data_IF_801865852738
#
_entry.id   IF_801865852738
#
_cell.length_a   1.000
_cell.length_b   1.000
_cell.length_c   1.000
_cell.angle_alpha   90.00
_cell.angle_beta   90.00
_cell.angle_gamma   90.00
#
_symmetry.space_group_name_H-M   'P 1'
#
loop_
_entity.id
_entity.type
_entity.pdbx_description
1 polymer ?
#
# COMPACT_ATOMS: atom_id res chain seq x y z
N UNK A 1 -11.45 29.66 23.05
CA UNK A 1 -12.22 29.12 24.88
C UNK A 1 -10.72 28.55 25.62
N UNK A 2 -11.25 28.76 26.94
CA UNK A 2 -10.70 28.42 28.02
C UNK A 2 -10.31 27.15 27.82
N UNK A 3 -9.20 26.55 28.78
CA UNK A 3 -9.40 24.95 29.07
C UNK A 3 -10.19 24.65 29.93
N UNK A 4 -11.48 23.84 30.14
CA UNK A 4 -12.48 23.43 30.69
C UNK A 4 -13.86 24.27 30.30
N UNK A 5 -14.25 25.24 29.73
CA UNK A 5 -15.26 25.36 28.86
C UNK A 5 -16.14 24.01 28.18
N UNK A 6 -17.18 24.42 28.98
CA UNK A 6 -18.09 23.35 28.01
C UNK A 6 -19.47 24.11 27.90
N UNK A 7 -19.45 23.90 26.25
CA UNK A 7 -20.34 24.48 25.70
C UNK A 7 -21.67 23.84 25.06
N UNK A 8 -23.15 23.84 25.34
CA UNK A 8 -23.72 22.88 25.17
C UNK A 8 -23.70 21.35 25.44
N UNK A 9 -23.00 21.04 26.83
CA UNK A 9 -22.60 20.04 26.87
C UNK A 9 -21.37 19.48 26.39
N UNK A 10 -21.02 20.06 25.40
CA UNK A 10 -19.62 19.31 24.39
C UNK A 10 -18.01 19.59 25.03
N UNK A 11 -17.46 18.66 25.84
CA UNK A 11 -15.78 19.05 26.12
C UNK A 11 -15.32 19.41 25.18
N UNK A 12 -15.01 20.58 25.57
CA UNK A 12 -13.51 21.32 24.42
C UNK A 12 -12.56 20.47 24.28
N UNK A 13 -12.31 19.22 24.73
CA UNK A 13 -11.73 18.24 24.14
C UNK A 13 -12.17 16.91 24.29
N UNK A 14 -11.93 15.92 23.20
CA UNK A 14 -12.53 14.79 23.14
C UNK A 14 -11.12 14.09 23.25
N UNK A 15 -11.20 12.42 24.08
CA UNK A 15 -10.22 12.29 23.80
C UNK A 15 -10.64 10.48 22.98
N UNK A 16 -9.77 10.14 21.95
CA UNK A 16 -10.09 9.23 21.03
C UNK A 16 -9.76 7.48 22.04
N UNK A 17 -11.01 6.65 21.92
CA UNK A 17 -11.20 6.07 22.49
C UNK A 17 -10.09 4.60 21.49
N UNK A 18 -9.37 3.83 22.29
CA UNK A 18 -8.30 2.80 21.67
C UNK A 18 -9.17 1.70 20.86
N UNK A 19 -10.08 2.11 20.62
CA UNK A 19 -11.09 0.55 19.82
C UNK A 19 -11.65 1.18 18.65
N UNK A 20 -11.46 2.61 18.35
CA UNK A 20 -12.24 3.49 17.60
C UNK A 20 -10.95 2.89 16.14
N UNK A 21 -11.53 2.76 14.73
CA UNK A 21 -10.62 2.12 13.81
C UNK A 21 -11.27 3.09 12.99
N UNK A 22 -10.58 3.94 11.84
CA UNK A 22 -11.20 4.97 10.63
C UNK A 22 -10.68 4.35 9.39
N UNK A 23 -12.00 3.53 8.82
CA UNK A 23 -11.63 3.36 7.54
C UNK A 23 -12.33 4.44 6.60
N UNK A 24 -11.75 4.14 5.37
CA UNK A 24 -12.03 5.33 4.35
C UNK A 24 -11.73 4.45 3.14
N UNK A 25 -12.97 5.03 1.79
CA UNK A 25 -12.50 4.21 0.66
C UNK A 25 -12.86 5.73 -0.05
N UNK A 26 -11.99 5.76 -0.89
CA UNK A 26 -11.82 7.00 -2.00
C UNK A 26 -12.30 6.33 -3.44
N UNK A 27 -12.54 7.10 -4.52
CA UNK A 27 -12.64 6.46 -6.15
C UNK A 27 -12.41 7.44 -6.45
N UNK A 28 -10.57 6.77 -7.24
CA UNK A 28 -10.09 7.43 -8.11
C UNK A 28 -10.35 7.78 -9.31
N UNK A 29 -10.82 9.06 -9.73
CA UNK A 29 -11.21 9.79 -11.36
C UNK A 29 -10.24 10.72 -11.24
N UNK A 30 -10.25 11.20 -12.50
CA UNK A 30 -9.55 12.65 -13.27
C UNK A 30 -9.57 13.82 -12.92
N UNK A 31 -10.91 14.05 -11.40
CA UNK A 31 -11.05 15.00 -11.04
C UNK A 31 -10.49 14.97 -9.13
N UNK A 32 -9.94 13.94 -8.56
CA UNK A 32 -9.74 13.07 -7.65
C UNK A 32 -8.35 14.23 -7.23
N UNK A 33 -8.44 15.09 -6.73
CA UNK A 33 -6.92 15.61 -5.50
C UNK A 33 -6.26 14.31 -4.83
N UNK A 34 -5.33 13.82 -4.69
CA UNK A 34 -4.84 13.37 -3.85
C UNK A 34 -4.57 13.33 -2.42
N UNK A 35 -4.78 12.65 -1.41
CA UNK A 35 -4.24 12.66 -0.34
C UNK A 35 -3.07 13.23 0.13
N UNK A 36 -2.83 14.00 0.79
CA UNK A 36 -1.91 15.11 1.49
C UNK A 36 -0.80 13.63 1.71
N UNK A 37 0.87 13.82 1.61
CA UNK A 37 1.67 12.96 2.04
C UNK A 37 1.64 12.43 3.65
N UNK A 38 0.48 13.70 4.31
CA UNK A 38 0.81 13.79 5.47
C UNK A 38 -0.67 12.68 6.05
N UNK A 39 -1.15 12.47 5.25
CA UNK A 39 -2.19 11.68 5.22
C UNK A 39 -2.03 10.36 4.99
N UNK A 40 -0.89 10.16 4.13
CA UNK A 40 -0.58 8.54 3.63
C UNK A 40 0.47 8.28 4.78
N UNK A 41 1.21 9.17 5.17
CA UNK A 41 2.07 8.78 6.35
C UNK A 41 1.13 7.90 7.68
N UNK A 42 -0.10 8.44 7.42
CA UNK A 42 -0.80 7.80 8.68
C UNK A 42 -1.77 6.53 8.44
N UNK A 43 -1.96 6.40 7.23
CA UNK A 43 -2.85 5.36 6.81
C UNK A 43 -2.06 4.38 6.00
N UNK A 44 -2.63 3.31 5.94
CA UNK A 44 -2.45 2.12 5.02
C UNK A 44 -3.05 2.17 4.00
N UNK A 45 -2.74 2.29 2.98
CA UNK A 45 -3.46 2.40 1.34
C UNK A 45 -3.62 0.76 0.86
N UNK A 46 -5.04 0.75 0.59
CA UNK A 46 -5.17 -0.80 -0.11
C UNK A 46 -5.99 -0.27 -1.76
N UNK A 47 -5.14 -0.38 -2.49
CA UNK A 47 -5.92 -0.27 -4.13
C UNK A 47 -6.71 -1.88 -4.20
N UNK A 48 -8.10 -1.20 -4.40
CA UNK A 48 -8.70 -2.74 -5.27
C UNK A 48 -8.33 -2.48 -6.41
N UNK A 49 -8.01 -3.59 -7.04
CA UNK A 49 -8.23 -3.90 -8.83
C UNK A 49 -9.17 -4.93 -9.28
N UNK A 50 -9.42 -4.82 -9.96
CA UNK A 50 -10.91 -6.45 -10.38
C UNK A 50 -9.29 -6.91 -11.88
N UNK A 51 -9.18 -8.07 -11.45
CA UNK A 51 -9.10 -8.83 -12.93
C UNK A 51 -9.95 -9.76 -13.62
N UNK A 52 -9.80 -10.02 -15.13
CA UNK A 52 -10.60 -10.28 -15.56
C UNK A 52 -11.27 -11.59 -15.10
N UNK A 53 -10.59 -12.35 -14.81
CA UNK A 53 -11.19 -13.97 -13.98
C UNK A 53 -11.93 -13.20 -13.22
N UNK A 54 -11.88 -12.33 -11.85
CA UNK A 54 -12.46 -12.35 -10.95
C UNK A 54 -13.89 -11.49 -11.17
N UNK A 55 -13.99 -10.46 -12.26
CA UNK A 55 -15.32 -10.47 -13.09
C UNK A 55 -15.73 -11.37 -13.86
N UNK A 56 -14.97 -12.28 -14.37
CA UNK A 56 -15.99 -13.25 -15.32
C UNK A 56 -16.65 -13.96 -13.93
N UNK A 57 -15.66 -14.48 -12.91
CA UNK A 57 -16.71 -15.73 -11.71
C UNK A 57 -17.58 -14.89 -11.20
N UNK A 58 -17.56 -12.83 -10.96
CA UNK A 58 -18.69 -12.61 -10.51
C UNK A 58 -19.93 -12.45 -11.36
N UNK A 59 -19.54 -12.01 -12.72
CA UNK A 59 -20.93 -12.50 -13.54
C UNK A 59 -21.34 -13.71 -13.90
N UNK A 60 -21.00 -14.67 -13.68
CA UNK A 60 -21.19 -16.02 -13.46
C UNK A 60 -22.00 -16.56 -12.79
N UNK A 61 -21.58 -15.76 -11.13
CA UNK A 61 -22.61 -15.82 -9.37
C UNK A 61 -22.71 -14.82 -9.42
N UNK A 62 -23.30 -13.70 -10.22
CA UNK A 62 -23.74 -12.16 -9.42
C UNK A 62 -25.05 -12.92 -8.77
N UNK A 63 -25.21 -12.75 -7.48
CA UNK A 63 -26.06 -13.11 -6.33
C UNK A 63 -26.22 -11.24 -5.67
N UNK A 64 -27.51 -10.91 -4.96
CA UNK A 64 -27.74 -9.83 -4.30
C UNK A 64 -26.66 -10.22 -3.06
N UNK A 65 -25.77 -9.34 -2.69
CA UNK A 65 -25.25 -9.12 -1.09
C UNK A 65 -26.86 -9.12 -0.03
N UNK A 66 -26.81 -10.40 0.67
CA UNK A 66 -27.54 -10.45 1.75
C UNK A 66 -26.79 -9.66 3.14
N UNK A 67 -27.30 -8.36 3.24
CA UNK A 67 -26.71 -7.36 4.30
C UNK A 67 -27.25 -8.05 5.74
N UNK A 68 -28.80 -8.74 5.76
CA UNK A 68 -29.03 -9.29 6.87
C UNK A 68 -28.04 -10.76 7.17
N UNK A 69 -27.54 -11.58 6.69
CA UNK A 69 -26.58 -12.28 6.78
C UNK A 69 -25.21 -12.05 7.12
N UNK A 70 -25.17 -10.40 6.54
CA UNK A 70 -23.74 -10.05 7.13
C UNK A 70 -24.06 -9.07 8.77
N UNK A 71 -24.92 -8.90 9.16
CA UNK A 71 -25.19 -8.12 10.66
C UNK A 71 -24.67 -9.10 11.22
N UNK A 72 -23.86 -8.27 12.22
CA UNK A 72 -22.92 -8.63 13.61
C UNK A 72 -22.11 -9.94 13.33
N UNK A 73 -21.82 -10.09 11.95
CA UNK A 73 -20.33 -11.35 11.68
C UNK A 73 -19.30 -11.45 11.90
N UNK A 74 -19.08 -9.93 12.11
CA UNK A 74 -17.73 -9.10 12.75
C UNK A 74 -17.54 -9.19 14.00
N UNK A 75 -18.83 -8.64 14.83
CA UNK A 75 -18.62 -8.99 16.60
C UNK A 75 -17.42 -9.23 17.26
N UNK A 76 -17.71 -10.39 17.24
CA UNK A 76 -16.45 -11.27 17.45
C UNK A 76 -14.87 -10.92 16.90
N UNK A 77 -14.71 -10.69 15.57
CA UNK A 77 -13.39 -9.85 15.54
C UNK A 77 -12.93 -9.07 16.24
N UNK A 78 -13.73 -8.20 16.49
CA UNK A 78 -13.32 -6.60 17.35
C UNK A 78 -11.82 -7.34 18.20
N UNK A 79 -12.56 -8.16 19.27
CA UNK A 79 -11.23 -8.32 20.48
C UNK A 79 -10.03 -9.41 19.73
N UNK A 80 -10.32 -10.20 19.18
CA UNK A 80 -9.27 -10.80 18.33
C UNK A 80 -8.58 -9.54 17.86
N UNK A 81 -9.27 -8.62 16.94
CA UNK A 81 -8.16 -7.81 16.06
C UNK A 81 -7.58 -6.99 17.32
N UNK A 82 -8.06 -6.25 18.52
CA UNK A 82 -7.61 -5.69 19.48
C UNK A 82 -6.41 -6.47 20.40
N UNK A 83 -6.79 -8.08 20.66
CA UNK A 83 -5.38 -8.58 20.93
C UNK A 83 -4.10 -8.40 19.89
N UNK A 84 -4.66 -8.73 18.68
CA UNK A 84 -3.41 -8.90 17.28
C UNK A 84 -2.70 -7.58 17.81
N UNK A 85 -3.47 -6.63 18.00
CA UNK A 85 -2.77 -4.72 17.46
C UNK A 85 -2.43 -4.29 18.73
N UNK A 86 -2.47 -5.51 19.99
CA UNK A 86 -1.52 -5.00 21.26
C UNK A 86 -0.22 -5.75 20.92
N UNK A 87 -0.26 -6.66 20.38
CA UNK A 87 1.15 -7.52 20.02
C UNK A 87 2.14 -6.68 20.00
N UNK A 88 3.73 -7.34 20.67
CA UNK A 88 4.59 -6.41 20.78
C UNK A 88 4.98 -7.18 19.84
N UNK A 89 5.98 -5.72 18.66
CA UNK A 89 6.72 -6.36 17.70
C UNK A 89 7.99 -6.80 17.78
N UNK A 90 7.88 -8.43 17.30
CA UNK A 90 8.68 -9.15 17.23
C UNK A 90 9.92 -8.89 15.96
N UNK A 91 10.93 -8.64 16.23
CA UNK A 91 11.86 -8.97 15.02
C UNK A 91 11.51 -10.13 14.06
N UNK A 92 11.17 -10.01 12.79
CA UNK A 92 11.33 -11.60 11.86
C UNK A 92 12.46 -11.77 11.59
N UNK A 93 12.45 -13.06 11.61
CA UNK A 93 13.83 -13.92 11.39
C UNK A 93 14.19 -13.25 10.36
N UNK A 94 13.78 -12.81 8.92
CA UNK A 94 14.79 -11.94 8.06
C UNK A 94 14.77 -10.54 8.11
N UNK A 95 13.99 -10.09 9.38
CA UNK A 95 14.69 -8.66 9.61
C UNK A 95 15.42 -8.40 8.88
N UNK A 96 17.06 -8.62 8.98
CA UNK A 96 18.44 -8.20 7.82
C UNK A 96 17.88 -8.21 6.51
N UNK A 97 17.20 -9.03 5.28
CA UNK A 97 16.68 -9.14 4.41
C UNK A 97 15.65 -7.75 4.12
N UNK A 98 14.87 -7.30 4.94
CA UNK A 98 13.52 -6.57 5.05
C UNK A 98 14.41 -5.17 4.94
N UNK A 99 15.69 -4.86 5.90
CA UNK A 99 16.12 -3.79 6.28
C UNK A 99 16.84 -3.30 5.09
N UNK A 100 17.66 -4.54 4.64
CA UNK A 100 18.52 -3.93 3.20
C UNK A 100 17.38 -3.72 2.08
N UNK A 101 16.27 -3.91 1.80
CA UNK A 101 15.25 -3.95 0.38
C UNK A 101 14.31 -2.27 0.98
N UNK A 102 13.94 -2.36 2.26
CA UNK A 102 13.81 -1.11 2.76
C UNK A 102 14.58 0.08 2.43
N UNK A 103 16.08 0.03 3.09
CA UNK A 103 17.21 0.90 2.64
C UNK A 103 17.33 1.08 1.04
N UNK A 104 17.43 -0.06 0.48
CA UNK A 104 17.07 0.59 -1.12
C UNK A 104 15.88 1.34 -1.80
N UNK A 105 15.00 0.98 -1.17
CA UNK A 105 13.45 1.76 -1.76
C UNK A 105 13.98 3.46 -0.77
N UNK A 106 14.48 3.42 0.05
CA UNK A 106 14.69 4.94 1.17
C UNK A 106 15.28 5.65 -0.23
N UNK A 107 16.31 4.80 -0.49
CA UNK A 107 17.24 5.76 -1.03
C UNK A 107 17.29 6.31 -2.39
N UNK A 108 15.96 5.40 -2.76
CA UNK A 108 15.42 6.12 -4.50
C UNK A 108 14.86 7.33 -4.35
N UNK A 109 13.97 6.56 -3.45
CA UNK A 109 12.17 7.64 -2.76
C UNK A 109 13.11 8.87 -2.52
N UNK A 110 14.15 9.18 -1.88
CA UNK A 110 14.43 10.56 -1.45
C UNK A 110 15.13 11.27 -2.41
N UNK A 111 15.44 10.80 -3.48
CA UNK A 111 15.34 11.80 -4.79
C UNK A 111 14.35 12.29 -5.31
N UNK A 112 13.15 12.10 -4.88
CA UNK A 112 12.25 13.03 -5.47
C UNK A 112 11.15 13.34 -3.80
N UNK A 113 11.83 13.58 -3.09
CA UNK A 113 11.37 14.08 -1.85
C UNK A 113 9.91 13.11 -1.19
N UNK A 114 9.81 11.87 -1.52
CA UNK A 114 9.30 10.51 -1.23
C UNK A 114 9.04 9.59 -0.03
N UNK A 115 10.61 9.83 0.71
CA UNK A 115 11.53 9.10 1.86
C UNK A 115 10.36 8.77 3.14
N UNK A 116 10.63 7.98 3.35
CA UNK A 116 10.10 7.58 4.58
C UNK A 116 10.55 7.99 6.14
N UNK A 117 9.40 8.08 6.87
CA UNK A 117 10.34 8.54 8.50
C UNK A 117 10.04 7.70 9.21
N UNK A 118 10.53 7.53 10.45
CA UNK A 118 11.10 6.65 11.39
C UNK A 118 9.56 6.16 11.61
N UNK A 119 8.02 6.78 11.58
CA UNK A 119 6.97 6.34 12.11
C UNK A 119 6.09 5.49 10.88
N UNK A 120 6.18 6.01 9.33
CA UNK A 120 6.33 5.04 8.01
C UNK A 120 7.07 3.87 8.54
N UNK A 121 8.33 3.98 8.88
CA UNK A 121 9.39 2.56 8.71
C UNK A 121 8.71 1.84 10.12
N UNK A 122 8.26 2.11 11.36
CA UNK A 122 7.76 1.03 11.76
C UNK A 122 6.47 0.96 12.09
N UNK A 123 5.53 1.48 11.14
CA UNK A 123 4.24 0.82 10.35
C UNK A 123 4.64 0.31 9.56
N UNK A 124 5.38 0.22 8.78
CA UNK A 124 5.91 -1.13 7.52
C UNK A 124 6.52 -2.33 8.69
N UNK A 125 7.51 -2.37 9.37
CA UNK A 125 7.76 -3.65 10.37
C UNK A 125 6.78 -3.96 11.19
N UNK A 126 5.89 -3.42 11.49
CA UNK A 126 4.44 -4.05 12.07
C UNK A 126 3.66 -4.77 11.26
N UNK A 127 3.32 -4.09 9.96
CA UNK A 127 2.33 -4.65 8.73
C UNK A 127 3.18 -5.76 8.25
N UNK A 128 4.46 -5.76 8.18
CA UNK A 128 4.80 -7.13 8.26
C UNK A 128 4.75 -8.29 9.07
N UNK A 129 4.84 -7.70 10.37
CA UNK A 129 5.18 -8.83 11.14
C UNK A 129 3.58 -9.34 11.37
N UNK A 130 2.40 -8.66 11.37
CA UNK A 130 0.91 -9.24 11.62
C UNK A 130 0.84 -9.87 10.00
N UNK A 131 1.46 -10.05 8.61
CA UNK A 131 1.30 -10.46 8.05
C UNK A 131 1.11 -11.83 7.72
N UNK A 132 2.81 -11.68 8.72
CA UNK A 132 3.24 -13.37 8.85
C UNK A 132 3.04 -14.02 9.96
N UNK A 133 1.89 -13.21 11.10
CA UNK A 133 0.78 -13.70 12.20
C UNK A 133 -0.30 -14.25 11.70
N UNK A 134 -0.70 -13.51 10.53
CA UNK A 134 -1.60 -13.79 10.04
C UNK A 134 -2.06 -15.08 8.69
N UNK A 135 -0.82 -15.33 7.96
CA UNK A 135 -0.79 -16.30 7.02
C UNK A 135 0.95 -16.60 7.51
N UNK A 136 1.40 -17.64 7.47
CA UNK A 136 2.63 -18.30 7.71
C UNK A 136 3.29 -18.34 6.13
N UNK A 137 1.86 -18.65 5.40
CA UNK A 137 2.52 -19.43 4.18
C UNK A 137 2.96 -18.22 2.99
N UNK A 138 2.93 -16.67 3.68
CA UNK A 138 3.56 -15.67 3.03
C UNK A 138 5.13 -16.00 2.93
N UNK A 139 5.41 -15.56 1.74
CA UNK A 139 7.53 -15.50 1.97
C UNK A 139 7.13 -14.09 2.45
N UNK A 140 8.96 -13.62 3.13
CA UNK A 140 9.22 -12.49 3.38
C UNK A 140 9.26 -11.41 1.79
N UNK A 141 9.48 -12.15 0.78
CA UNK A 141 9.00 -11.40 -0.96
C UNK A 141 7.50 -10.38 -0.69
N UNK A 142 7.11 -11.78 -0.51
CA UNK A 142 4.96 -11.19 -0.29
C UNK A 142 5.28 -10.15 0.40
N UNK A 143 5.50 -10.39 1.59
CA UNK A 143 5.21 -9.09 2.85
C UNK A 143 5.93 -8.16 2.54
N UNK A 144 7.60 -8.45 1.77
CA UNK A 144 7.57 -6.65 1.62
C UNK A 144 7.13 -6.19 0.28
N UNK A 145 6.45 -6.84 -0.49
CA UNK A 145 5.70 -6.35 -1.78
C UNK A 145 4.52 -5.74 -1.39
N UNK A 146 3.89 -6.25 -0.17
CA UNK A 146 2.67 -5.87 0.37
C UNK A 146 3.13 -4.88 0.93
N UNK A 147 4.09 -4.31 1.19
CA UNK A 147 4.28 -3.31 2.44
C UNK A 147 5.13 -2.26 1.52
N UNK A 148 5.66 -2.41 0.25
CA UNK A 148 5.67 -1.31 -0.99
C UNK A 148 5.35 -0.81 -1.40
N UNK A 149 4.17 -1.87 -1.73
CA UNK A 149 2.37 -1.55 -2.88
C UNK A 149 1.51 -0.33 -1.62
N UNK A 150 1.67 -1.07 -0.05
CA UNK A 150 0.79 -0.04 0.46
C UNK A 150 1.44 1.17 1.48
N UNK A 151 2.70 1.31 1.69
CA UNK A 151 3.09 2.21 2.27
C UNK A 151 4.15 3.25 1.44
N UNK A 152 4.61 2.41 0.59
CA UNK A 152 6.47 3.54 0.16
C UNK A 152 5.13 4.14 -1.44
N UNK A 153 4.53 2.93 -2.71
CA UNK A 153 4.41 3.68 -3.44
C UNK A 153 2.89 4.69 -3.87
N UNK A 154 2.22 4.57 -2.49
CA UNK A 154 1.30 5.57 -2.90
C UNK A 154 1.51 7.30 -2.52
N UNK A 155 2.96 7.45 -1.98
CA UNK A 155 3.19 8.85 -2.03
C UNK A 155 4.62 9.60 -3.44
N UNK A 156 4.16 8.30 -4.00
CA UNK A 156 5.05 8.74 -5.80
C UNK A 156 4.04 9.78 -5.88
N UNK A 157 4.11 11.09 -6.90
CA UNK A 157 3.53 11.31 -7.71
C UNK A 157 4.53 12.56 -8.73
N UNK A 158 4.00 12.93 -9.40
CA UNK A 158 4.78 13.85 -10.68
C UNK A 158 4.98 13.99 -11.90
N UNK A 159 5.57 15.09 -12.44
CA UNK A 159 5.87 14.96 -13.82
C UNK A 159 6.99 13.71 -14.10
N UNK A 160 6.63 13.48 -15.73
CA UNK A 160 7.56 12.35 -16.41
C UNK A 160 9.17 12.59 -16.20
N UNK A 161 9.30 14.04 -15.94
CA UNK A 161 11.17 14.11 -15.97
C UNK A 161 11.69 13.93 -14.43
N UNK A 162 10.36 13.73 -12.95
CA UNK A 162 10.79 13.68 -11.91
C UNK A 162 10.75 12.17 -11.51
N UNK A 163 9.37 11.33 -12.18
CA UNK A 163 9.11 10.12 -11.85
C UNK A 163 9.94 9.09 -12.67
N UNK A 164 10.43 8.72 -13.96
CA UNK A 164 10.78 8.13 -15.22
C UNK A 164 11.90 7.25 -14.67
N UNK A 165 12.91 8.40 -14.14
CA UNK A 165 14.26 7.84 -13.42
C UNK A 165 14.29 6.75 -12.34
N UNK A 166 12.83 7.33 -11.01
CA UNK A 166 13.16 6.60 -10.13
C UNK A 166 12.00 5.27 -10.37
N UNK A 167 11.12 5.47 -11.35
CA UNK A 167 10.38 4.65 -11.38
C UNK A 167 10.90 3.28 -12.36
N UNK A 168 12.07 3.59 -12.97
CA UNK A 168 13.18 2.70 -13.42
C UNK A 168 13.96 1.81 -12.53
N UNK A 169 14.41 2.84 -11.89
CA UNK A 169 15.21 2.21 -10.48
C UNK A 169 14.30 1.38 -9.82
N UNK A 170 13.17 1.64 -8.95
CA UNK A 170 12.26 1.35 -8.34
C UNK A 170 11.97 -0.18 -8.98
N UNK A 171 11.67 -0.24 -10.12
CA UNK A 171 11.19 -1.37 -10.88
C UNK A 171 12.29 -2.49 -11.52
N UNK A 172 13.74 -2.23 -11.25
CA UNK A 172 15.05 -2.86 -11.03
C UNK A 172 14.85 -3.68 -9.97
N UNK A 173 14.43 -2.85 -8.98
CA UNK A 173 14.30 -3.72 -7.24
C UNK A 173 13.37 -4.75 -6.80
N UNK A 174 12.67 -4.80 -7.86
CA UNK A 174 11.66 -5.82 -8.00
C UNK A 174 12.10 -6.94 -8.49
N UNK A 175 12.99 -7.31 -9.48
CA UNK A 175 13.75 -8.26 -10.21
C UNK A 175 14.93 -8.77 -9.19
N UNK A 176 15.18 -9.84 -9.26
CA UNK A 176 15.98 -10.98 -8.89
C UNK A 176 17.52 -11.01 -9.67
N UNK A 177 17.38 -10.27 -10.94
CA UNK A 177 18.51 -9.64 -12.29
C UNK A 177 18.29 -8.46 -12.70
N UNK A 178 19.22 -7.58 -12.75
CA UNK A 178 19.14 -6.59 -13.47
C UNK A 178 19.41 -6.29 -15.02
N UNK A 179 18.12 -6.26 -15.68
CA UNK A 179 17.97 -6.66 -17.26
C UNK A 179 18.05 -4.57 -17.25
N UNK A 180 17.57 -4.64 -18.82
CA UNK A 180 16.63 -3.18 -19.15
C UNK A 180 15.50 -2.98 -18.86
N UNK A 181 15.07 -3.06 -17.85
CA UNK A 181 13.71 -2.60 -17.19
C UNK A 181 12.47 -1.92 -18.17
N UNK A 182 13.29 -0.95 -19.11
CA UNK A 182 12.61 -0.42 -19.55
C UNK A 182 11.79 -1.37 -20.89
N UNK A 183 13.05 -2.06 -21.60
CA UNK A 183 12.74 -2.23 -22.94
C UNK A 183 12.24 -4.23 -22.28
N UNK A 184 12.61 -4.66 -21.32
CA UNK A 184 12.63 -6.33 -20.95
C UNK A 184 10.81 -5.79 -20.18
N UNK A 185 10.44 -5.00 -19.49
CA UNK A 185 9.46 -5.32 -18.65
C UNK A 185 8.07 -3.58 -18.89
N UNK A 186 8.87 -3.01 -18.86
CA UNK A 186 7.83 -1.60 -19.21
C UNK A 186 7.48 -1.27 -20.38
N UNK A 187 8.03 -1.92 -21.67
CA UNK A 187 7.23 -1.06 -22.84
C UNK A 187 6.49 -2.40 -23.28
N UNK A 188 6.74 -3.74 -22.55
CA UNK A 188 6.68 -5.13 -22.93
C UNK A 188 4.89 -5.20 -22.78
N UNK A 189 3.77 -5.26 -23.40
CA UNK A 189 2.82 -5.14 -23.20
C UNK A 189 1.64 -6.22 -22.33
N UNK A 190 2.60 -7.44 -23.11
CA UNK A 190 1.86 -8.74 -22.01
C UNK A 190 3.52 -9.08 -21.01
N UNK A 191 3.89 -8.49 -20.37
CA UNK A 191 4.57 -8.81 -19.17
C UNK A 191 3.87 -10.02 -18.12
N UNK A 192 4.95 -11.28 -17.78
CA UNK A 192 3.94 -11.95 -16.82
C UNK A 192 4.49 -11.22 -15.44
N UNK A 193 3.96 -11.07 -14.52
CA UNK A 193 4.38 -9.93 -13.13
C UNK A 193 4.57 -11.44 -12.08
N UNK A 194 4.13 -12.83 -12.25
CA UNK A 194 4.41 -13.41 -11.77
C UNK A 194 5.81 -14.64 -12.32
N UNK A 195 6.34 -14.15 -12.85
CA UNK A 195 7.11 -14.99 -13.65
C UNK A 195 8.05 -15.50 -12.30
N UNK A 196 8.70 -16.12 -12.24
CA UNK A 196 10.20 -16.27 -11.18
C UNK A 196 11.47 -15.65 -11.38
N UNK A 197 11.94 -14.85 -12.12
CA UNK A 197 12.52 -13.70 -11.89
C UNK A 197 11.81 -12.47 -11.20
N UNK A 198 10.80 -12.51 -10.64
CA UNK A 198 10.10 -10.98 -10.51
C UNK A 198 9.77 -11.44 -9.02
N UNK A 199 10.31 -10.80 -7.99
CA UNK A 199 10.45 -10.87 -6.40
C UNK A 199 9.25 -9.89 -5.51
N UNK A 200 8.62 -8.67 -6.45
CA UNK A 200 7.82 -7.83 -5.69
C UNK A 200 6.79 -7.88 -7.03
N UNK A 201 6.02 -8.90 -7.39
CA UNK A 201 4.86 -8.68 -8.51
C UNK A 201 3.67 -7.33 -8.72
N UNK A 202 3.10 -7.34 -7.14
CA UNK A 202 2.03 -6.44 -6.87
C UNK A 202 3.17 -4.71 -7.51
N UNK A 203 3.92 -4.79 -6.83
CA UNK A 203 4.97 -3.20 -6.81
C UNK A 203 5.19 -2.77 -8.76
N UNK A 204 5.85 -4.28 -9.41
CA UNK A 204 5.88 -4.02 -10.37
C UNK A 204 5.29 -3.60 -11.31
N UNK A 205 3.75 -4.37 -10.78
CA UNK A 205 2.90 -4.41 -12.00
C UNK A 205 2.42 -2.39 -11.88
N UNK A 206 2.63 -2.37 -10.71
CA UNK A 206 2.19 -0.93 -10.49
C UNK A 206 3.04 0.25 -11.08
N UNK A 207 4.50 0.39 -10.20
CA UNK A 207 5.27 0.91 -11.29
C UNK A 207 5.80 1.11 -12.52
N UNK A 208 5.14 -0.23 -13.23
CA UNK A 208 5.30 -0.57 -14.73
C UNK A 208 3.63 0.85 -15.46
N UNK A 209 2.79 0.24 -14.78
CA UNK A 209 1.49 1.51 -15.17
C UNK A 209 2.13 2.68 -14.64
N UNK A 210 2.26 3.39 -13.52
CA UNK A 210 2.85 4.47 -13.38
C UNK A 210 3.93 5.14 -14.13
N UNK A 211 4.78 4.31 -14.60
CA UNK A 211 5.47 4.64 -15.57
C UNK A 211 4.99 5.09 -16.92
N UNK A 212 4.28 3.99 -17.58
CA UNK A 212 3.12 3.83 -18.97
C UNK A 212 2.85 5.26 -18.95
N UNK A 213 2.15 5.79 -17.84
CA UNK A 213 1.67 6.80 -17.21
C UNK A 213 1.77 8.19 -17.64
N UNK A 214 3.49 8.30 -17.27
CA UNK A 214 4.05 9.34 -16.49
C UNK A 214 4.76 9.36 -18.07
N UNK A 215 5.11 8.32 -19.17
CA UNK A 215 5.88 8.85 -20.77
C UNK A 215 4.56 9.05 -21.32
N UNK A 216 3.27 8.49 -21.58
CA UNK A 216 2.66 8.90 -22.55
C UNK A 216 1.37 10.00 -22.19
N UNK A 217 0.96 10.71 -20.71
CA UNK A 217 0.34 11.34 -20.39
C UNK A 217 1.22 12.39 -19.54
N UNK A 218 2.66 12.22 -19.52
CA UNK A 218 3.70 13.72 -19.13
C UNK A 218 3.45 13.83 -17.71
N UNK A 219 2.54 12.90 -17.23
CA UNK A 219 2.23 13.00 -15.49
C UNK A 219 1.55 11.84 -15.11
N UNK A 220 2.49 10.94 -13.67
CA UNK A 220 1.50 10.13 -13.30
C UNK A 220 1.65 10.35 -11.36
N UNK A 221 1.16 9.31 -10.93
CA UNK A 221 0.57 9.34 -9.23
C UNK A 221 0.33 7.71 -9.12
N UNK A 222 0.69 7.22 -8.11
CA UNK A 222 -0.02 5.87 -7.12
C UNK A 222 -1.57 6.09 -7.67
N UNK A 223 -2.11 7.20 -7.58
CA UNK A 223 -3.35 7.33 -7.59
C UNK A 223 -3.90 7.08 -9.00
N UNK A 224 -3.69 6.78 -9.94
CA UNK A 224 -4.01 6.57 -11.46
C UNK A 224 -5.25 6.23 -11.88
N UNK A 225 -6.78 6.66 -12.49
CA UNK A 225 -7.31 6.03 -13.35
C UNK A 225 -7.05 5.19 -14.45
#
# INVERSE_FOLDING_TARGET
FPEGSVNNGVPAKLGIPQNLFIIGTVNIDETTNMFSPKVLDRANTIEFRVTRQEMQAFLNSASTVDMDALTGKGAASAYSFLKMAANKLSNPADIAQIKETLMKFFGELKKTGAEFGYRSAVEILRLIHHLSVLDDSLTTNEEIDIAIMQKLLPKLHGSRRKLCSVLETLGSFCLKENGNIIKDVFDKPEYDFEAPEVLYPLSLEKITRMYRSATENGFASFAEA
#
